data_IF_169226890701
#
_entry.id   IF_169226890701
#
_cell.length_a   1.000
_cell.length_b   1.000
_cell.length_c   1.000
_cell.angle_alpha   90.00
_cell.angle_beta   90.00
_cell.angle_gamma   90.00
#
_symmetry.space_group_name_H-M   'P 1'
#
loop_
_entity.id
_entity.type
_entity.pdbx_description
1 polymer ?
#
# COMPACT_ATOMS: atom_id res chain seq x y z
N UNK A 1 -22.99 -6.80 24.13
CA UNK A 1 -21.52 -7.67 24.45
C UNK A 1 -21.65 -8.40 24.95
N UNK A 2 -22.72 -9.24 26.23
CA UNK A 2 -22.63 -9.95 26.80
C UNK A 2 -22.96 -11.65 26.47
N UNK A 3 -24.17 -11.38 25.25
CA UNK A 3 -24.55 -12.07 24.25
C UNK A 3 -23.80 -12.46 23.06
N UNK A 4 -23.09 -10.97 22.47
CA UNK A 4 -22.17 -11.32 21.28
C UNK A 4 -21.10 -12.51 21.49
N UNK A 5 -20.36 -12.13 22.75
CA UNK A 5 -18.46 -12.87 23.14
C UNK A 5 -19.54 -13.88 23.96
N UNK A 6 -20.67 -14.01 24.57
CA UNK A 6 -20.60 -15.62 25.75
C UNK A 6 -20.01 -15.12 26.50
N UNK A 7 -20.01 -13.93 27.15
CA UNK A 7 -19.63 -13.85 28.74
C UNK A 7 -20.66 -13.84 29.84
N UNK A 8 -20.50 -14.75 30.77
CA UNK A 8 -21.19 -15.27 31.72
C UNK A 8 -21.23 -13.70 33.06
N UNK A 9 -20.57 -12.77 33.00
CA UNK A 9 -21.12 -11.92 33.92
C UNK A 9 -20.44 -9.97 32.97
N UNK A 10 -20.82 -9.32 33.77
CA UNK A 10 -20.68 -7.80 33.55
C UNK A 10 -19.05 -7.92 33.74
N UNK A 11 -18.22 -7.98 34.76
CA UNK A 11 -17.17 -7.85 35.14
C UNK A 11 -15.92 -8.45 34.67
N UNK A 12 -16.21 -9.74 34.05
CA UNK A 12 -15.51 -10.35 32.78
C UNK A 12 -15.40 -9.79 31.27
N UNK A 13 -16.50 -8.98 30.86
CA UNK A 13 -16.37 -8.45 30.04
C UNK A 13 -15.75 -6.70 30.12
N UNK A 14 -16.08 -6.24 31.59
CA UNK A 14 -14.82 -5.17 31.94
C UNK A 14 -13.59 -5.30 32.20
N UNK A 15 -13.06 -6.35 32.52
CA UNK A 15 -11.67 -7.22 33.11
C UNK A 15 -11.05 -7.30 31.34
N UNK A 16 -11.58 -7.90 30.01
CA UNK A 16 -11.51 -8.02 28.98
C UNK A 16 -11.59 -6.54 28.07
N UNK A 17 -12.10 -5.51 28.13
CA UNK A 17 -11.98 -4.13 27.60
C UNK A 17 -11.08 -3.13 28.75
N UNK A 18 -10.76 -3.80 29.35
CA UNK A 18 -9.69 -2.49 30.42
C UNK A 18 -8.49 -3.15 29.99
N UNK A 19 -8.00 -4.80 29.67
CA UNK A 19 -7.06 -4.84 29.32
C UNK A 19 -6.62 -4.71 28.03
N UNK A 20 -7.65 -4.96 26.75
CA UNK A 20 -7.78 -4.09 25.49
C UNK A 20 -7.41 -2.56 25.45
N UNK A 21 -7.91 -1.52 26.59
CA UNK A 21 -7.14 -0.54 25.84
C UNK A 21 -5.86 -0.41 27.12
N UNK A 22 -5.81 -1.12 27.81
CA UNK A 22 -3.96 -1.43 28.42
C UNK A 22 -3.22 -1.64 26.89
N UNK A 23 -3.17 -2.37 26.44
CA UNK A 23 -2.94 -3.72 25.37
C UNK A 23 -2.90 -2.67 23.99
N UNK A 24 -3.59 -1.25 23.94
CA UNK A 24 -3.98 -0.54 22.71
C UNK A 24 -4.58 -0.80 21.59
N UNK A 25 -5.68 -2.05 21.79
CA UNK A 25 -6.20 -2.36 20.73
C UNK A 25 -7.55 -1.71 21.03
N UNK A 26 -8.16 -0.99 21.83
CA UNK A 26 -9.67 -0.15 21.83
C UNK A 26 -8.98 1.30 22.81
N UNK A 27 -9.62 2.32 22.24
CA UNK A 27 -9.62 3.52 22.67
C UNK A 27 -11.00 3.82 22.99
N UNK A 28 -11.20 4.69 24.37
CA UNK A 28 -12.20 5.61 24.76
C UNK A 28 -12.27 6.90 24.36
N UNK A 29 -13.16 7.20 23.64
CA UNK A 29 -13.70 8.37 22.90
C UNK A 29 -15.35 8.41 23.49
N UNK A 30 -15.20 9.70 23.71
CA UNK A 30 -16.62 10.28 24.39
C UNK A 30 -17.42 9.39 24.61
N UNK A 31 -17.13 8.01 25.67
CA UNK A 31 -18.20 7.64 26.65
C UNK A 31 -18.11 6.26 25.58
N UNK A 32 -17.76 6.05 24.39
CA UNK A 32 -17.67 4.89 23.82
C UNK A 32 -16.29 4.34 23.26
N UNK A 33 -16.80 3.23 22.93
CA UNK A 33 -15.03 2.84 22.52
C UNK A 33 -15.03 2.16 21.17
N UNK A 34 -13.73 2.95 21.02
CA UNK A 34 -13.25 2.47 18.89
C UNK A 34 -12.37 1.97 19.17
N UNK A 35 -12.30 0.70 17.99
CA UNK A 35 -10.95 0.09 17.73
C UNK A 35 -9.83 1.13 16.92
N UNK A 36 -8.53 0.71 17.69
CA UNK A 36 -7.63 1.62 17.06
C UNK A 36 -7.24 0.95 15.55
N UNK A 37 -5.97 1.17 15.13
CA UNK A 37 -5.10 0.87 14.02
C UNK A 37 -4.53 -0.43 14.31
N UNK A 38 -4.10 -0.55 15.58
CA UNK A 38 -3.71 -2.25 16.16
C UNK A 38 -4.53 -3.03 16.34
N UNK A 39 -6.05 -2.43 16.31
CA UNK A 39 -7.25 -4.11 16.09
C UNK A 39 -6.89 -4.55 15.12
N UNK A 40 -6.64 -3.99 14.22
CA UNK A 40 -6.94 -4.70 12.57
C UNK A 40 -4.92 -5.21 12.52
N UNK A 41 -4.34 -5.13 13.11
CA UNK A 41 -2.50 -5.10 13.08
C UNK A 41 -2.43 -6.79 12.63
N UNK A 42 -1.45 -7.08 12.26
CA UNK A 42 -0.89 -8.37 12.01
C UNK A 42 0.44 -8.60 12.67
N UNK A 43 0.51 -10.06 13.48
CA UNK A 43 1.76 -9.94 13.95
C UNK A 43 2.92 -10.12 13.08
N UNK A 44 3.89 -8.90 13.32
CA UNK A 44 5.05 -9.67 12.40
C UNK A 44 5.90 -10.27 13.06
N UNK A 45 6.49 -11.48 12.02
CA UNK A 45 6.91 -12.41 13.01
C UNK A 45 8.81 -12.25 12.13
N UNK A 46 9.20 -11.74 11.95
CA UNK A 46 10.04 -11.25 11.36
C UNK A 46 10.89 -11.69 9.94
N UNK A 47 12.08 -12.20 10.25
CA UNK A 47 12.38 -12.77 8.37
C UNK A 47 12.52 -14.07 8.16
N UNK A 48 11.73 -14.75 7.35
CA UNK A 48 11.97 -16.02 6.85
C UNK A 48 13.23 -16.62 6.09
N UNK A 49 14.15 -17.37 6.48
CA UNK A 49 15.08 -17.69 5.50
C UNK A 49 14.72 -18.93 5.16
N UNK A 50 15.00 -18.93 3.72
CA UNK A 50 14.44 -20.40 2.38
C UNK A 50 15.55 -21.36 3.65
N UNK A 51 13.75 -22.38 3.77
CA UNK A 51 14.13 -23.58 4.69
C UNK A 51 13.30 -23.83 6.32
N UNK A 52 13.36 -22.79 6.78
CA UNK A 52 12.79 -23.01 7.89
C UNK A 52 12.42 -21.07 8.55
N UNK A 53 11.12 -21.06 9.17
CA UNK A 53 10.53 -19.69 9.99
C UNK A 53 11.28 -20.32 11.30
N UNK A 54 11.95 -18.95 11.50
CA UNK A 54 12.58 -18.65 12.80
C UNK A 54 12.03 -18.00 13.48
N UNK A 55 11.74 -18.54 14.28
CA UNK A 55 10.06 -17.75 15.61
C UNK A 55 10.76 -16.75 16.56
N UNK A 56 10.63 -15.51 16.12
CA UNK A 56 11.39 -14.60 16.98
C UNK A 56 10.26 -14.73 18.09
N UNK A 57 10.62 -15.35 19.38
CA UNK A 57 9.72 -15.76 20.51
C UNK A 57 9.41 -14.42 21.28
N UNK A 58 10.45 -13.46 21.12
CA UNK A 58 10.50 -12.18 22.43
C UNK A 58 10.16 -11.10 21.74
N UNK A 59 9.91 -10.48 20.62
CA UNK A 59 9.85 -9.25 20.37
C UNK A 59 8.75 -9.55 18.81
N UNK A 60 7.38 -9.82 19.06
CA UNK A 60 6.28 -9.97 18.40
C UNK A 60 5.54 -8.38 17.92
N UNK A 61 6.07 -7.36 17.57
CA UNK A 61 5.73 -6.09 16.76
C UNK A 61 4.34 -6.48 15.99
N UNK A 62 3.67 -5.54 15.66
CA UNK A 62 2.38 -5.64 14.97
C UNK A 62 2.48 -4.39 14.27
N UNK A 63 2.00 -4.80 13.27
CA UNK A 63 1.79 -3.78 11.90
C UNK A 63 0.54 -4.36 11.25
N UNK A 64 0.21 -3.03 10.90
CA UNK A 64 -1.04 -3.07 9.70
C UNK A 64 -0.50 -2.61 8.71
N UNK A 65 -1.22 -3.33 7.31
CA UNK A 65 -0.22 -3.08 6.02
C UNK A 65 -0.76 -1.47 5.60
N UNK A 66 -2.10 -0.85 6.07
CA UNK A 66 -1.98 0.77 5.68
C UNK A 66 -1.21 1.53 6.66
N UNK A 67 -0.63 1.46 7.48
CA UNK A 67 0.34 2.26 8.03
C UNK A 67 1.98 1.79 7.60
N UNK A 68 1.74 0.23 6.77
CA UNK A 68 3.28 -0.03 6.49
C UNK A 68 3.00 0.16 4.66
N UNK A 69 2.16 0.49 4.26
CA UNK A 69 1.98 0.76 2.87
C UNK A 69 1.38 2.67 2.26
N UNK A 70 1.03 2.80 3.50
CA UNK A 70 1.03 4.12 2.86
C UNK A 70 1.04 5.68 4.15
N UNK A 71 2.00 6.08 3.54
CA UNK A 71 2.67 7.17 4.26
C UNK A 71 1.78 8.04 4.36
N UNK A 72 0.94 9.26 3.73
CA UNK A 72 -0.14 9.94 3.21
C UNK A 72 -1.59 9.57 2.67
N UNK A 73 -2.32 9.01 3.98
CA UNK A 73 -3.79 8.56 3.75
C UNK A 73 -4.32 9.68 2.76
N UNK A 74 -4.13 10.62 2.89
CA UNK A 74 -4.93 11.86 2.18
C UNK A 74 -4.55 12.32 1.21
N UNK A 75 -3.24 12.11 0.38
CA UNK A 75 -2.76 12.15 -0.78
C UNK A 75 -2.63 10.86 -1.51
N UNK A 76 -2.99 9.78 -0.95
CA UNK A 76 -2.75 8.69 -1.69
C UNK A 76 -4.49 7.88 -2.23
N UNK A 77 -3.82 7.24 -2.92
CA UNK A 77 -5.87 6.51 -3.67
C UNK A 77 -4.89 5.14 -4.06
N UNK A 78 -6.52 4.25 -4.60
CA UNK A 78 -5.91 2.94 -5.42
C UNK A 78 -6.15 2.83 -6.84
N UNK A 79 -5.40 2.03 -7.63
CA UNK A 79 -5.82 2.22 -8.79
C UNK A 79 -5.54 0.50 -9.07
N UNK A 80 -6.44 -0.43 -9.88
CA UNK A 80 -6.13 -1.45 -10.09
C UNK A 80 -5.69 -1.65 -11.91
N UNK A 81 -4.47 -2.25 -11.73
CA UNK A 81 -4.17 -2.01 -13.05
C UNK A 81 -4.61 -2.91 -14.20
N UNK A 82 -4.55 -2.38 -15.95
CA UNK A 82 -4.93 -3.32 -16.48
C UNK A 82 -4.01 -3.07 -17.73
N UNK A 83 -3.57 -4.36 -18.22
CA UNK A 83 -2.55 -4.34 -19.39
C UNK A 83 -1.18 -4.98 -18.64
N UNK A 84 0.04 -4.73 -19.52
CA UNK A 84 0.91 -5.58 -19.47
C UNK A 84 2.22 -5.13 -19.22
N UNK A 85 2.13 -3.48 -19.54
CA UNK A 85 3.09 -2.83 -20.15
C UNK A 85 4.16 -2.83 -18.56
N UNK A 86 3.94 -3.03 -17.41
CA UNK A 86 4.90 -3.32 -16.59
C UNK A 86 4.98 -5.06 -15.68
N UNK A 87 4.81 -5.34 -16.80
CA UNK A 87 5.43 -7.34 -16.48
C UNK A 87 6.97 -6.87 -15.98
N UNK A 88 7.85 -6.21 -16.39
CA UNK A 88 9.26 -6.62 -16.40
C UNK A 88 9.48 -5.93 -15.08
N UNK A 89 8.89 -5.35 -13.83
CA UNK A 89 9.01 -4.49 -13.13
C UNK A 89 8.18 -5.43 -11.69
N UNK A 90 7.26 -6.85 -12.60
CA UNK A 90 6.29 -7.43 -11.39
C UNK A 90 5.23 -6.92 -11.46
N UNK A 91 4.80 -5.64 -12.12
CA UNK A 91 3.44 -5.18 -11.86
C UNK A 91 3.03 -5.84 -12.99
N UNK A 92 1.79 -6.37 -12.76
CA UNK A 92 0.67 -7.56 -13.64
C UNK A 92 -0.93 -6.83 -13.60
N UNK A 93 -1.48 -7.20 -15.04
CA UNK A 93 -2.32 -7.00 -15.14
C UNK A 93 -3.82 -7.84 -13.64
N UNK A 94 -4.60 -6.83 -13.21
CA UNK A 94 -5.00 -6.83 -12.25
C UNK A 94 -4.94 -6.81 -10.43
N UNK A 95 -3.63 -6.45 -10.75
CA UNK A 95 -3.01 -5.96 -9.64
C UNK A 95 -3.59 -4.81 -8.99
N UNK A 96 -3.35 -4.08 -8.21
CA UNK A 96 -3.87 -2.96 -7.48
C UNK A 96 -2.49 -2.11 -6.71
N UNK A 97 -2.56 -0.75 -7.25
CA UNK A 97 -1.28 0.33 -6.94
C UNK A 97 -1.79 1.28 -5.67
N UNK A 98 -0.92 1.22 -5.23
CA UNK A 98 -1.47 2.45 -4.34
C UNK A 98 -0.98 3.68 -4.44
N UNK A 99 -1.16 5.12 -5.23
CA UNK A 99 -0.84 5.73 -5.67
C UNK A 99 -0.88 7.27 -4.70
N UNK A 100 1.05 8.07 -4.34
CA UNK A 100 0.87 8.76 -3.59
C UNK A 100 0.52 10.66 -4.77
N UNK A 101 -0.41 10.90 -4.93
CA UNK A 101 -0.39 12.35 -5.44
C UNK A 101 0.30 13.07 -5.26
N UNK A 102 1.95 12.99 -5.73
CA UNK A 102 2.79 13.71 -5.98
C UNK A 102 3.26 13.87 -7.31
N UNK A 103 3.79 15.60 -7.63
CA UNK A 103 4.24 16.19 -9.20
C UNK A 103 5.59 15.89 -9.23
N UNK A 104 6.55 15.70 -7.92
CA UNK A 104 8.27 15.29 -7.68
C UNK A 104 8.92 14.23 -7.73
N UNK A 105 8.09 13.48 -9.01
CA UNK A 105 8.67 12.23 -8.91
C UNK A 105 10.22 12.49 -10.18
N UNK A 106 10.58 11.38 -9.69
CA UNK A 106 11.90 11.23 -10.22
C UNK A 106 12.52 10.35 -11.39
N UNK A 107 13.54 10.24 -11.91
CA UNK A 107 13.82 9.10 -13.09
C UNK A 107 13.84 7.64 -12.67
N UNK A 108 13.16 6.90 -12.77
CA UNK A 108 12.58 5.36 -12.68
C UNK A 108 11.81 5.39 -11.47
N UNK A 109 10.87 6.51 -11.37
CA UNK A 109 9.79 6.01 -9.99
C UNK A 109 8.76 5.28 -11.41
N UNK A 110 7.83 4.99 -11.13
CA UNK A 110 6.35 4.56 -11.67
C UNK A 110 5.27 5.42 -11.50
N UNK A 111 5.28 6.26 -12.44
CA UNK A 111 3.97 7.30 -12.27
C UNK A 111 2.47 6.90 -13.33
N UNK A 112 1.37 7.91 -12.10
CA UNK A 112 0.09 7.94 -12.86
C UNK A 112 0.62 9.01 -13.83
N UNK A 113 0.51 8.92 -15.04
CA UNK A 113 0.43 10.48 -16.18
C UNK A 113 -0.52 10.21 -17.16
N UNK A 114 -0.84 11.80 -17.48
CA UNK A 114 -1.43 11.80 -18.43
C UNK A 114 -0.21 12.44 -19.59
N UNK A 115 -0.25 11.97 -21.02
CA UNK A 115 0.38 11.84 -22.06
C UNK A 115 -0.56 12.26 -22.87
N UNK A 116 -0.35 13.30 -23.96
CA UNK A 116 -1.09 13.53 -24.80
C UNK A 116 -2.74 13.52 -24.51
N UNK A 117 -3.08 13.51 -23.41
CA UNK A 117 -5.00 13.36 -23.45
C UNK A 117 -5.10 11.98 -23.15
N UNK A 118 -3.95 11.00 -22.92
CA UNK A 118 -4.38 9.40 -22.83
C UNK A 118 -3.40 9.40 -21.09
N UNK A 119 -4.48 8.48 -20.23
CA UNK A 119 -3.71 8.04 -19.13
C UNK A 119 -3.09 7.18 -19.06
N UNK A 120 -2.06 6.75 -18.02
CA UNK A 120 -1.07 5.81 -17.98
C UNK A 120 -0.18 5.59 -17.03
N UNK A 121 -0.20 4.14 -16.61
CA UNK A 121 1.22 3.78 -15.64
C UNK A 121 2.60 3.30 -16.51
N UNK A 122 3.82 4.33 -16.36
CA UNK A 122 4.90 4.31 -16.68
C UNK A 122 5.92 4.51 -16.35
N UNK A 123 7.15 4.00 -16.10
CA UNK A 123 8.25 4.54 -15.71
C UNK A 123 8.74 5.97 -16.65
N UNK A 124 8.66 6.63 -15.35
CA UNK A 124 9.10 8.59 -15.70
C UNK A 124 11.12 8.03 -16.19
N UNK A 125 11.02 8.66 -17.52
CA UNK A 125 12.80 8.81 -17.81
C UNK A 125 12.94 10.23 -17.93
N UNK A 126 14.06 10.70 -17.90
CA UNK A 126 14.82 11.98 -18.41
C UNK A 126 15.85 11.52 -18.77
N UNK A 127 15.64 12.26 -20.36
CA UNK A 127 17.56 12.32 -20.91
C UNK A 127 17.87 13.55 -20.57
N UNK A 128 19.45 14.01 -19.80
CA UNK A 128 19.37 15.12 -19.16
C UNK A 128 20.16 16.02 -20.55
N UNK A 129 21.44 15.10 -21.48
CA UNK A 129 21.63 15.65 -22.84
C UNK A 129 20.65 16.09 -23.78
N UNK A 130 19.45 15.23 -24.05
CA UNK A 130 18.54 15.83 -24.89
C UNK A 130 17.33 17.06 -24.08
N UNK A 131 17.43 16.74 -22.85
CA UNK A 131 16.23 17.87 -21.90
C UNK A 131 15.36 17.25 -22.27
N UNK A 132 15.12 15.85 -22.74
CA UNK A 132 13.38 15.34 -22.81
C UNK A 132 12.92 14.50 -21.46
N UNK A 133 11.59 14.26 -21.23
CA UNK A 133 10.96 13.50 -20.18
C UNK A 133 9.97 12.93 -21.12
N UNK A 134 10.46 11.46 -20.78
CA UNK A 134 9.40 10.73 -21.55
C UNK A 134 9.08 9.47 -20.82
N UNK A 135 8.02 8.56 -21.39
CA UNK A 135 8.03 7.26 -20.58
C UNK A 135 8.06 6.21 -21.09
N UNK A 136 8.36 5.12 -20.31
CA UNK A 136 9.19 3.90 -20.69
C UNK A 136 8.04 2.67 -19.87
N UNK A 137 8.06 1.65 -20.60
CA UNK A 137 7.08 0.60 -20.41
C UNK A 137 8.33 -0.79 -19.90
N UNK A 138 8.11 -1.32 -18.38
CA UNK A 138 8.64 -2.15 -18.47
C UNK A 138 8.59 -3.46 -19.30
N UNK A 139 7.64 -3.27 -20.32
CA UNK A 139 8.07 -4.82 -21.43
C UNK A 139 8.48 -4.35 -22.74
N UNK A 140 9.37 -5.35 -23.35
CA UNK A 140 9.48 -5.02 -24.24
C UNK A 140 8.53 -4.49 -25.55
N UNK A 141 7.65 -5.21 -25.56
CA UNK A 141 6.86 -5.31 -26.72
C UNK A 141 6.30 -3.72 -26.60
N UNK A 142 6.42 -2.93 -25.92
CA UNK A 142 5.89 -1.39 -26.47
C UNK A 142 7.32 -0.41 -26.11
N UNK A 143 7.00 0.64 -27.26
CA UNK A 143 8.24 1.59 -27.22
C UNK A 143 8.20 2.52 -26.02
N UNK A 144 9.02 3.31 -26.22
CA UNK A 144 9.42 4.45 -25.62
C UNK A 144 8.28 5.20 -25.55
N UNK A 145 7.52 6.07 -24.76
CA UNK A 145 5.95 7.18 -25.23
C UNK A 145 6.79 8.67 -25.15
N UNK A 146 7.34 9.29 -25.82
CA UNK A 146 7.33 10.64 -26.41
C UNK A 146 6.28 11.74 -26.13
N UNK A 147 6.04 12.67 -25.68
CA UNK A 147 4.69 13.66 -25.46
C UNK A 147 4.96 14.35 -27.02
N UNK A 148 4.07 14.35 -27.79
CA UNK A 148 3.71 15.20 -28.71
C UNK A 148 3.51 16.55 -28.06
N UNK A 149 2.50 17.06 -26.92
CA UNK A 149 1.93 18.04 -26.62
C UNK A 149 2.53 18.21 -25.35
N UNK A 150 1.68 17.45 -24.18
CA UNK A 150 2.10 17.48 -23.11
C UNK A 150 2.17 16.11 -22.14
N UNK A 151 3.01 16.42 -21.15
CA UNK A 151 3.02 15.45 -20.55
C UNK A 151 3.13 15.80 -18.50
N UNK A 152 1.85 15.28 -18.14
CA UNK A 152 1.58 15.33 -16.94
C UNK A 152 1.92 14.65 -16.06
N UNK A 153 2.12 14.95 -14.60
CA UNK A 153 2.68 13.94 -13.89
C UNK A 153 0.88 13.75 -12.03
N UNK A 154 0.73 13.01 -12.29
CA UNK A 154 -0.49 13.15 -11.38
C UNK A 154 -0.37 12.19 -9.66
N UNK A 155 0.92 11.05 -10.06
CA UNK A 155 1.31 11.00 -8.71
C UNK A 155 1.98 9.89 -8.99
N UNK A 156 2.86 9.24 -8.18
CA UNK A 156 3.91 7.87 -7.60
C UNK A 156 3.34 7.14 -7.48
N UNK A 157 3.47 5.46 -8.04
CA UNK A 157 3.44 4.46 -7.57
C UNK A 157 3.73 4.01 -6.22
N UNK A 158 3.63 3.81 -4.73
CA UNK A 158 4.26 3.59 -3.75
C UNK A 158 4.09 2.27 -3.35
N UNK A 159 3.30 1.63 -3.66
CA UNK A 159 2.79 -0.14 -3.46
C UNK A 159 2.77 -0.59 -4.47
N UNK A 160 2.52 -2.12 -5.04
CA UNK A 160 1.23 -2.73 -5.33
C UNK A 160 1.05 -4.17 -4.89
N UNK A 161 -0.47 -4.32 -4.13
CA UNK A 161 -1.11 -5.16 -3.43
C UNK A 161 -1.50 -6.09 -4.65
N UNK A 162 -1.33 -7.56 -4.68
CA UNK A 162 -2.05 -8.77 -5.11
C UNK A 162 -1.74 -9.32 -4.39
N UNK A 163 -3.46 -9.91 -4.23
CA UNK A 163 -4.46 -11.35 -3.99
C UNK A 163 -4.03 -12.59 -4.86
N UNK A 164 -3.40 -13.72 -4.46
CA UNK A 164 -3.49 -15.16 -4.33
C UNK A 164 -4.68 -15.33 -4.55
N UNK A 165 -5.20 -15.84 -5.29
CA UNK A 165 -6.84 -16.97 -5.31
C UNK A 165 -6.59 -18.19 -5.48
N UNK A 166 -6.64 -18.96 -4.25
CA UNK A 166 -6.73 -20.17 -4.82
C UNK A 166 -7.73 -20.58 -5.67
#
# INVERSE_FOLDING_TARGET
MLKIFGFSSKNAVFKVIQKWIEEGFIKKEDRKLAPTSKFFSLPFLGLIKAGFPILAEEDRSYLTLDDYLIEDPQSSFLLKVSGDSLIGIGIFDGDIVIIERKKDALTGDVVLAQIDKEWTLKILKRDREKRITYLEAANPKYPAFYPNQELQIFGIVKAVVRKFSN
#
